data_IF_297958059835
#
_entry.id   IF_297958059835
#
_cell.length_a   1.000
_cell.length_b   1.000
_cell.length_c   1.000
_cell.angle_alpha   90.00
_cell.angle_beta   90.00
_cell.angle_gamma   90.00
#
_symmetry.space_group_name_H-M   'P 1'
#
loop_
_entity.id
_entity.type
_entity.pdbx_description
1 polymer ?
#
# COMPACT_ATOMS: atom_id res chain seq x y z
N UNK A 1 -1.16 0.44 -13.74
CA UNK A 1 -1.02 -0.21 -12.53
C UNK A 1 0.51 0.34 -12.16
N UNK A 2 1.17 0.36 -10.55
CA UNK A 2 1.94 0.64 -9.65
C UNK A 2 2.33 -0.29 -8.71
N UNK A 3 3.68 -0.64 -8.46
CA UNK A 3 3.77 -1.84 -7.00
C UNK A 3 4.87 -0.78 -6.68
N UNK A 4 4.74 -0.07 -4.94
CA UNK A 4 6.17 -0.52 -4.65
C UNK A 4 6.50 -1.62 -4.00
N UNK A 5 7.69 -2.05 -4.08
CA UNK A 5 8.77 -3.69 -3.82
C UNK A 5 9.54 -3.11 -2.65
N UNK A 6 9.79 -3.77 -1.43
CA UNK A 6 10.74 -3.83 -0.46
C UNK A 6 11.65 -5.13 -0.69
N UNK A 7 13.13 -4.86 -0.21
CA UNK A 7 13.88 -6.07 -0.03
C UNK A 7 14.34 -6.09 1.23
N UNK A 8 14.72 -6.89 2.08
CA UNK A 8 15.04 -7.20 3.22
C UNK A 8 16.43 -8.26 3.04
N UNK A 9 17.07 -8.42 1.94
CA UNK A 9 17.79 -9.65 2.35
C UNK A 9 18.95 -8.99 1.19
N UNK A 10 19.44 -7.47 0.93
CA UNK A 10 20.43 -7.05 -0.04
C UNK A 10 20.11 -7.37 -0.88
N UNK A 11 18.59 -6.73 -2.00
CA UNK A 11 17.97 -7.67 -3.12
C UNK A 11 18.03 -8.53 -4.00
N UNK A 12 18.08 -9.57 -2.57
CA UNK A 12 18.10 -11.12 -3.31
C UNK A 12 16.52 -11.51 -3.63
N UNK A 13 15.91 -10.84 -2.61
CA UNK A 13 14.28 -10.83 -2.96
C UNK A 13 13.56 -9.90 -2.96
N UNK A 14 12.43 -9.76 -3.68
CA UNK A 14 11.85 -8.48 -3.48
C UNK A 14 10.20 -8.79 -2.78
N UNK A 15 9.83 -7.98 -2.18
CA UNK A 15 7.84 -7.99 -1.86
C UNK A 15 7.16 -7.01 -1.75
N UNK A 16 6.40 -7.46 -2.46
CA UNK A 16 5.34 -5.88 -2.72
C UNK A 16 5.01 -5.23 -1.12
N UNK A 17 4.90 -3.85 -1.11
CA UNK A 17 4.64 -3.35 0.41
C UNK A 17 3.20 -2.55 -0.48
N UNK A 18 3.00 -2.31 -1.28
CA UNK A 18 1.88 -1.26 -1.28
C UNK A 18 1.52 -1.25 -3.08
N UNK A 19 0.41 -1.58 -3.35
CA UNK A 19 -0.01 -1.37 -4.86
C UNK A 19 -1.09 -0.34 -4.88
N UNK A 20 -1.16 0.30 -6.05
CA UNK A 20 -1.95 1.12 -6.75
C UNK A 20 -2.37 1.20 -8.03
N UNK A 21 -3.64 1.01 -8.04
CA UNK A 21 -4.38 0.95 -9.07
C UNK A 21 -5.81 1.90 -9.45
N UNK A 22 -6.50 2.18 -10.57
CA UNK A 22 -7.13 2.30 -10.66
C UNK A 22 -8.60 1.16 -10.71
N UNK A 23 -7.72 -0.40 -11.19
CA UNK A 23 -8.77 -1.48 -10.91
C UNK A 23 -8.00 -2.24 -10.49
N UNK A 24 -8.00 -2.23 -9.14
CA UNK A 24 -6.64 -3.10 -8.05
C UNK A 24 -7.40 -4.84 -8.17
N UNK A 25 -8.42 -5.19 -8.47
CA UNK A 25 -8.81 -6.58 -8.42
C UNK A 25 -8.64 -7.14 -10.14
N UNK A 26 -8.57 -6.65 -10.73
CA UNK A 26 -7.91 -7.21 -12.29
C UNK A 26 -6.67 -6.56 -12.34
N UNK A 27 -5.39 -5.88 -11.56
CA UNK A 27 -3.98 -6.08 -11.65
C UNK A 27 -3.29 -6.72 -10.79
N UNK A 28 -3.94 -6.65 -9.52
CA UNK A 28 -3.29 -7.45 -8.78
C UNK A 28 -4.20 -8.54 -7.85
N UNK A 29 -5.44 -8.84 -7.90
CA UNK A 29 -6.03 -9.82 -7.55
C UNK A 29 -6.45 -9.46 -5.85
N UNK A 30 -6.57 -8.14 -5.87
CA UNK A 30 -6.98 -7.77 -4.44
C UNK A 30 -8.08 -6.55 -4.56
N UNK A 31 -8.41 -6.53 -3.31
CA UNK A 31 -9.86 -5.57 -3.73
C UNK A 31 -9.01 -4.09 -3.21
N UNK A 32 -10.11 -2.87 -3.74
CA UNK A 32 -8.99 -1.49 -3.29
C UNK A 32 -9.18 -1.45 -1.69
N UNK A 33 -8.47 -1.24 -1.09
CA UNK A 33 -8.28 -0.55 0.64
C UNK A 33 -6.96 0.12 0.93
N UNK A 34 -7.48 0.83 1.81
CA UNK A 34 -6.22 1.95 2.09
C UNK A 34 -5.97 0.75 3.97
N UNK A 35 -6.91 0.66 3.94
CA UNK A 35 -6.70 0.17 5.83
C UNK A 35 -6.42 -1.74 5.44
N UNK A 36 -5.57 -2.09 6.33
CA UNK A 36 -5.45 -3.44 6.98
C UNK A 36 -6.77 -3.90 7.96
N UNK A 37 -7.57 -5.02 7.29
CA UNK A 37 -8.66 -5.40 8.28
C UNK A 37 -8.03 -6.29 9.69
N UNK A 38 -7.28 -6.97 9.68
CA UNK A 38 -6.69 -7.37 11.27
C UNK A 38 -5.16 -7.02 10.70
N UNK A 39 -4.82 -7.39 12.47
CA UNK A 39 -3.21 -7.29 12.81
C UNK A 39 -2.50 -8.27 11.67
N UNK A 40 -2.91 -9.31 11.67
CA UNK A 40 -2.46 -10.02 10.63
C UNK A 40 -2.13 -9.63 9.26
N UNK A 41 -2.90 -8.89 8.43
CA UNK A 41 -2.68 -8.32 7.33
C UNK A 41 -1.66 -7.31 7.55
N UNK A 42 -1.10 -6.82 8.21
CA UNK A 42 -0.51 -5.57 8.75
C UNK A 42 0.93 -5.74 7.32
N UNK A 43 1.30 -7.31 7.59
CA UNK A 43 2.34 -7.45 6.75
C UNK A 43 2.46 -7.35 5.15
N UNK A 44 1.18 -7.56 4.71
CA UNK A 44 0.31 -7.77 3.28
C UNK A 44 0.12 -6.30 2.60
N UNK A 45 0.51 -6.61 1.29
CA UNK A 45 0.47 -5.26 0.36
C UNK A 45 -0.72 -5.27 0.03
N UNK A 46 -1.57 -3.38 0.23
CA UNK A 46 -3.15 -3.52 0.07
C UNK A 46 -3.22 -2.98 -0.85
N UNK A 47 -3.72 -2.39 -1.74
CA UNK A 47 -3.56 -1.82 -3.15
C UNK A 47 -4.99 -0.59 -3.04
N UNK A 48 -4.74 0.53 -3.61
CA UNK A 48 -5.19 2.27 -3.89
C UNK A 48 -5.55 2.24 -4.70
N UNK A 49 -6.71 3.19 -4.88
CA UNK A 49 -6.50 4.01 -6.48
C UNK A 49 -6.58 5.12 -6.16
N UNK A 50 -5.71 5.73 -6.77
CA UNK A 50 -4.62 7.11 -6.66
C UNK A 50 -5.54 8.24 -7.42
N UNK A 51 -6.78 8.23 -7.94
CA UNK A 51 -7.80 8.93 -8.72
C UNK A 51 -8.37 9.80 -8.03
N UNK A 52 -8.63 9.20 -6.67
CA UNK A 52 -9.17 10.39 -6.14
C UNK A 52 -8.31 11.70 -5.44
N UNK A 53 -7.15 11.02 -5.19
CA UNK A 53 -5.94 11.81 -4.37
C UNK A 53 -5.81 13.13 -5.59
N UNK A 54 -5.64 12.34 -6.67
CA UNK A 54 -5.41 13.34 -8.32
C UNK A 54 -6.00 14.27 -8.06
N UNK A 55 -6.79 14.83 -7.88
CA UNK A 55 -7.72 15.71 -7.85
C UNK A 55 -7.17 16.97 -7.42
N UNK A 56 -7.21 16.59 -6.44
CA UNK A 56 -6.12 18.19 -5.42
C UNK A 56 -5.35 19.01 -5.73
N UNK A 57 -4.13 18.40 -6.75
CA UNK A 57 -2.82 19.49 -6.90
C UNK A 57 -3.09 19.05 -8.34
N UNK A 58 -2.44 20.17 -8.62
CA UNK A 58 -2.19 20.34 -10.74
C UNK A 58 -1.29 19.23 -11.18
N UNK A 59 -0.83 18.56 -10.09
CA UNK A 59 -0.16 17.53 -10.27
C UNK A 59 -0.05 15.94 -9.35
N UNK A 60 0.25 14.72 -10.25
CA UNK A 60 -0.04 13.57 -9.97
C UNK A 60 1.71 13.26 -8.93
N UNK A 61 1.19 13.55 -7.36
CA UNK A 61 2.13 13.01 -6.10
C UNK A 61 1.46 11.58 -5.63
N UNK A 62 2.65 10.67 -5.39
CA UNK A 62 1.76 9.53 -4.57
C UNK A 62 2.88 9.51 -3.50
N UNK A 63 2.03 8.99 -2.27
CA UNK A 63 2.96 8.97 -0.73
C UNK A 63 2.61 7.72 -0.53
N UNK A 64 3.21 7.17 -0.13
CA UNK A 64 3.07 5.67 1.00
C UNK A 64 4.00 6.32 2.51
N UNK A 65 3.04 5.99 3.20
CA UNK A 65 3.17 5.80 4.43
C UNK A 65 3.38 4.14 5.21
N UNK A 66 4.42 3.59 5.82
CA UNK A 66 4.52 2.21 5.52
C UNK A 66 3.41 1.96 6.85
N UNK A 67 3.26 2.53 7.84
CA UNK A 67 2.25 2.44 8.90
C UNK A 67 0.32 3.18 8.80
N UNK A 68 0.55 3.62 8.06
CA UNK A 68 -0.49 4.22 7.74
C UNK A 68 -1.98 3.17 6.86
N UNK A 69 -2.82 2.97 8.12
CA UNK A 69 -4.18 2.08 7.61
C UNK A 69 -3.45 0.52 8.78
N UNK A 70 -2.60 0.67 9.14
CA UNK A 70 -1.97 -0.43 9.76
C UNK A 70 -2.20 -0.32 11.31
N UNK A 71 -4.01 -1.62 12.12
CA UNK A 71 -3.72 -1.42 13.65
C UNK A 71 -3.01 -1.04 14.48
N UNK A 72 -1.72 -1.85 14.55
CA UNK A 72 -0.81 -1.82 15.20
C UNK A 72 -0.24 0.02 15.44
N UNK A 73 -0.06 0.52 14.65
CA UNK A 73 0.37 1.51 14.56
C UNK A 73 0.34 2.36 15.63
N UNK A 74 -0.50 2.45 16.24
CA UNK A 74 -0.46 3.36 17.54
C UNK A 74 0.38 2.82 18.99
N UNK A 75 0.51 1.41 18.74
CA UNK A 75 1.09 0.44 19.71
C UNK A 75 2.89 -0.12 19.22
N UNK A 76 3.46 0.82 18.11
CA UNK A 76 4.87 0.45 17.26
C UNK A 76 5.55 0.25 18.01
N UNK A 77 6.23 1.43 19.07
CA UNK A 77 6.99 1.51 20.06
C UNK A 77 7.38 0.02 20.93
N UNK A 78 5.66 -0.10 21.34
CA UNK A 78 5.78 -1.28 22.21
C UNK A 78 5.84 -2.90 22.20
#
# INVERSE_FOLDING_TARGET
PISILKSMDYGRTWKPMQHYSSDCLRDFGLPPRTVAQTRHQETEPLCSDPRPLQRQRGGTVLAFSTLDGRPSYPDYDY
#
